data_IF_749665431861
#
_entry.id   IF_749665431861
#
_cell.length_a   1.000
_cell.length_b   1.000
_cell.length_c   1.000
_cell.angle_alpha   90.00
_cell.angle_beta   90.00
_cell.angle_gamma   90.00
#
_symmetry.space_group_name_H-M   'P 1'
#
loop_
_entity.id
_entity.type
_entity.pdbx_description
1 polymer ?
#
# COMPACT_ATOMS: atom_id res chain seq x y z
N UNK A 1 -18.34 4.81 0.22
CA UNK A 1 -19.60 5.08 1.68
C UNK A 1 -21.02 4.61 1.09
N UNK A 2 -21.13 3.53 2.19
CA UNK A 2 -22.08 3.02 2.42
C UNK A 2 -23.59 4.16 3.19
N UNK A 3 -24.62 4.24 2.10
CA UNK A 3 -25.72 5.00 3.19
C UNK A 3 -27.01 4.66 2.24
N UNK A 4 -27.92 4.46 3.61
CA UNK A 4 -29.28 3.98 2.66
C UNK A 4 -30.11 5.28 2.65
N UNK A 5 -31.02 4.61 1.83
CA UNK A 5 -31.34 5.70 0.11
C UNK A 5 -32.19 6.22 0.93
N UNK A 6 -32.96 6.00 2.26
CA UNK A 6 -34.33 6.36 2.67
C UNK A 6 -34.02 7.80 3.42
N UNK A 7 -32.73 7.66 4.41
CA UNK A 7 -32.86 8.74 5.60
C UNK A 7 -30.87 8.75 5.68
N UNK A 8 -30.16 8.35 4.72
CA UNK A 8 -28.94 8.80 4.74
C UNK A 8 -27.76 8.17 5.99
N UNK A 9 -28.42 7.13 6.19
CA UNK A 9 -27.87 6.14 7.91
C UNK A 9 -27.03 5.69 7.31
N UNK A 10 -25.81 5.70 7.79
CA UNK A 10 -24.23 5.38 7.49
C UNK A 10 -24.06 3.69 7.91
N UNK A 11 -23.97 2.92 6.49
CA UNK A 11 -24.31 1.52 6.71
C UNK A 11 -22.60 1.09 7.30
N UNK A 12 -22.26 1.89 6.14
CA UNK A 12 -20.25 1.22 6.25
C UNK A 12 -19.47 1.80 5.34
N UNK A 13 -18.37 1.01 4.76
CA UNK A 13 -17.32 1.15 3.91
C UNK A 13 -17.24 0.39 3.21
N UNK A 14 -17.44 -0.11 2.22
CA UNK A 14 -16.56 -1.36 0.81
C UNK A 14 -14.84 -1.18 1.20
N UNK A 15 -14.09 -2.19 1.45
CA UNK A 15 -13.38 -1.66 1.51
C UNK A 15 -13.00 -2.99 0.59
N UNK A 16 -11.90 -2.94 -0.75
CA UNK A 16 -11.12 -3.53 -1.23
C UNK A 16 -9.98 -4.60 -0.98
N UNK A 17 -9.64 -5.34 -0.90
CA UNK A 17 -7.75 -6.27 -0.44
C UNK A 17 -6.55 -5.24 -1.37
N UNK A 18 -7.40 -4.93 -2.45
CA UNK A 18 -6.56 -3.96 -2.87
C UNK A 18 -6.37 -2.54 -1.72
N UNK A 19 -7.52 -1.77 -1.07
CA UNK A 19 -7.27 -1.15 -0.57
C UNK A 19 -6.96 -0.48 0.49
N UNK A 20 -7.23 -2.33 1.16
CA UNK A 20 -6.28 -2.67 2.32
C UNK A 20 -5.13 -2.71 2.59
N UNK A 21 -4.31 -3.00 1.67
CA UNK A 21 -2.58 -3.28 1.34
C UNK A 21 -2.48 -1.67 0.84
N UNK A 22 -2.51 -0.88 -0.13
CA UNK A 22 -2.29 0.15 0.05
C UNK A 22 -2.39 0.66 1.38
N UNK A 23 -3.18 0.74 2.08
CA UNK A 23 -3.39 1.53 3.44
C UNK A 23 -1.67 0.94 4.62
N UNK A 24 -1.96 -0.71 4.32
CA UNK A 24 -1.13 -0.82 5.05
C UNK A 24 0.47 -0.95 4.83
N UNK A 25 1.01 -0.54 3.49
CA UNK A 25 2.25 -0.21 3.16
C UNK A 25 2.25 1.33 3.52
N UNK A 26 1.41 2.04 2.49
CA UNK A 26 1.39 3.78 3.02
C UNK A 26 1.71 3.79 5.06
N UNK A 27 1.33 3.12 5.56
CA UNK A 27 1.06 3.27 7.26
C UNK A 27 2.22 2.73 7.95
N UNK A 28 3.32 2.15 6.79
CA UNK A 28 4.52 1.21 7.43
C UNK A 28 5.56 2.22 8.10
N UNK A 29 5.97 2.44 9.57
CA UNK A 29 7.15 2.65 10.31
C UNK A 29 8.09 2.26 9.13
N UNK A 30 9.42 3.27 9.64
CA UNK A 30 10.43 3.64 8.85
C UNK A 30 11.40 1.69 9.14
N UNK A 31 10.95 1.49 10.12
CA UNK A 31 11.87 -0.17 10.65
C UNK A 31 10.98 -1.35 9.59
N UNK A 32 9.33 -0.79 9.34
CA UNK A 32 9.05 -1.91 8.11
C UNK A 32 9.36 -2.06 6.85
N UNK A 33 9.63 -0.68 6.06
CA UNK A 33 10.22 0.35 5.10
C UNK A 33 11.90 -0.79 5.27
N UNK A 34 12.50 -0.43 6.63
CA UNK A 34 13.92 -0.85 6.14
C UNK A 34 13.61 -2.10 5.71
N UNK A 35 12.73 -3.48 6.49
CA UNK A 35 12.63 -4.58 6.21
C UNK A 35 12.41 -5.01 4.63
N UNK A 36 11.57 -4.15 4.38
CA UNK A 36 10.88 -4.70 3.14
C UNK A 36 12.06 -4.60 1.66
N UNK A 37 13.34 -3.65 2.17
CA UNK A 37 14.20 -2.71 1.19
C UNK A 37 15.50 -3.95 1.02
N UNK A 38 15.55 -4.38 2.67
CA UNK A 38 16.75 -5.25 2.76
C UNK A 38 16.46 -6.58 2.56
N UNK A 39 15.07 -7.35 2.83
CA UNK A 39 14.98 -8.46 2.45
C UNK A 39 13.82 -9.10 2.00
N UNK A 40 13.38 -7.69 0.92
CA UNK A 40 11.75 -8.14 0.01
C UNK A 40 11.49 -9.65 -0.27
N UNK A 41 11.92 -10.50 -0.28
CA UNK A 41 11.71 -11.86 -0.72
C UNK A 41 11.07 -12.40 0.86
N UNK A 42 11.32 -12.18 2.03
CA UNK A 42 10.84 -12.56 3.37
C UNK A 42 9.76 -11.93 3.63
N UNK A 43 9.63 -10.31 2.97
CA UNK A 43 7.93 -9.56 3.10
C UNK A 43 7.42 -10.01 2.57
N UNK A 44 7.54 -10.64 1.66
CA UNK A 44 6.54 -10.91 0.78
C UNK A 44 5.74 -12.60 0.98
N UNK A 45 6.53 -12.85 2.07
CA UNK A 45 5.69 -13.77 2.56
C UNK A 45 4.52 -13.80 3.61
N UNK A 46 4.55 -12.33 4.30
CA UNK A 46 3.89 -11.43 5.27
C UNK A 46 2.68 -10.87 4.44
N UNK A 47 2.62 -10.61 3.03
CA UNK A 47 1.63 -10.28 2.25
C UNK A 47 1.16 -11.24 1.19
N UNK A 48 0.01 -11.13 0.48
CA UNK A 48 -0.57 -11.75 -0.57
C UNK A 48 0.35 -11.74 -1.77
N UNK A 49 0.29 -12.87 -2.68
CA UNK A 49 0.69 -13.42 -3.66
C UNK A 49 0.58 -11.79 -4.84
N UNK A 50 -0.20 -11.51 -4.74
CA UNK A 50 -1.36 -10.66 -5.77
C UNK A 50 -0.18 -9.14 -5.93
N UNK A 51 0.74 -8.83 -4.53
CA UNK A 51 1.05 -7.78 -4.14
C UNK A 51 2.71 -7.86 -4.48
N UNK A 52 3.76 -8.91 -4.61
CA UNK A 52 4.51 -9.00 -5.31
C UNK A 52 5.18 -8.74 -6.17
N UNK A 53 4.31 -8.11 -7.50
CA UNK A 53 4.85 -7.82 -8.21
C UNK A 53 5.10 -5.72 -7.85
N UNK A 54 4.25 -5.45 -7.01
CA UNK A 54 4.27 -3.94 -6.47
C UNK A 54 5.94 -4.05 -5.28
N UNK A 55 6.03 -4.82 -4.61
CA UNK A 55 7.33 -5.52 -3.58
C UNK A 55 8.34 -4.90 -4.85
N UNK A 56 8.44 -5.42 -5.73
CA UNK A 56 9.51 -5.59 -6.76
C UNK A 56 9.67 -4.95 -7.16
N UNK A 57 8.52 -3.55 -7.95
CA UNK A 57 8.85 -2.53 -8.84
C UNK A 57 9.26 -1.64 -7.36
N UNK A 58 8.75 -1.68 -5.97
CA UNK A 58 9.49 -0.34 -5.15
C UNK A 58 10.97 -0.76 -5.07
N UNK A 59 11.19 -1.82 -5.31
CA UNK A 59 12.63 -2.31 -4.29
C UNK A 59 13.66 -2.04 -5.86
N UNK A 60 13.15 -1.87 -7.42
CA UNK A 60 13.74 -1.65 -8.01
C UNK A 60 13.69 -0.27 -8.82
N UNK A 61 12.86 0.89 -8.34
CA UNK A 61 12.50 2.39 -8.48
C UNK A 61 13.02 2.92 -7.48
N UNK A 62 13.41 2.56 -6.34
CA UNK A 62 12.81 3.63 -5.64
C UNK A 62 14.41 2.98 -4.51
N UNK A 63 15.20 4.24 -3.92
CA UNK A 63 15.76 3.67 -2.71
C UNK A 63 15.02 3.80 -1.56
N UNK A 64 14.98 3.25 0.18
CA UNK A 64 14.86 3.44 0.77
C UNK A 64 14.55 4.85 1.54
N UNK A 65 16.03 5.68 1.29
CA UNK A 65 15.91 6.84 1.89
C UNK A 65 14.61 7.75 1.20
N UNK A 66 14.22 7.69 -0.46
CA UNK A 66 13.58 8.55 -0.92
C UNK A 66 12.27 8.18 -0.55
N UNK A 67 11.94 6.95 -0.06
CA UNK A 67 10.29 6.29 0.55
C UNK A 67 10.41 6.91 1.81
N UNK A 68 11.35 6.89 2.69
CA UNK A 68 11.31 7.16 4.51
C UNK A 68 10.99 8.73 4.36
N UNK A 69 11.59 9.46 3.01
CA UNK A 69 11.59 10.65 3.09
C UNK A 69 9.77 11.54 3.02
N UNK A 70 9.00 10.52 2.18
CA UNK A 70 7.84 10.94 2.10
C UNK A 70 6.56 10.69 3.07
N UNK A 71 5.67 11.93 3.44
CA UNK A 71 5.07 11.61 4.14
C UNK A 71 3.42 10.64 3.74
N UNK A 72 2.77 10.04 4.84
CA UNK A 72 2.25 8.95 4.70
C UNK A 72 0.90 8.95 3.29
N UNK A 73 0.15 10.70 3.26
CA UNK A 73 0.04 11.20 1.93
C UNK A 73 0.68 10.55 0.80
N UNK A 74 1.60 10.75 0.35
CA UNK A 74 2.72 10.82 -0.41
C UNK A 74 2.70 9.18 -0.95
N UNK A 75 3.56 8.59 0.19
CA UNK A 75 3.31 7.18 -0.34
C UNK A 75 1.96 6.73 -0.66
N UNK A 76 1.17 6.90 0.15
CA UNK A 76 -0.42 6.48 -0.50
C UNK A 76 -0.51 7.16 -1.93
N UNK A 77 -0.49 7.95 -2.19
CA UNK A 77 -0.63 8.41 -3.54
C UNK A 77 0.70 7.60 -4.89
N UNK A 78 2.23 7.45 -4.02
CA UNK A 78 2.80 6.81 -4.92
C UNK A 78 2.28 4.88 -5.05
N UNK A 79 2.02 4.73 -4.03
CA UNK A 79 1.23 2.95 -3.92
C UNK A 79 0.49 2.98 -5.43
N UNK A 80 -0.50 3.82 -5.29
CA UNK A 80 -1.72 3.58 -6.35
C UNK A 80 -1.31 4.09 -7.52
N UNK A 81 -0.25 5.05 -8.07
CA UNK A 81 0.14 5.37 -9.37
C UNK A 81 0.86 4.32 -9.45
N UNK A 82 1.89 3.05 -8.96
CA UNK A 82 2.14 1.94 -9.19
C UNK A 82 1.61 1.38 -9.55
N UNK A 83 0.43 0.51 -8.41
CA UNK A 83 -0.47 -0.50 -9.29
C UNK A 83 -1.03 0.04 -10.17
N UNK A 84 -1.65 1.21 -10.80
CA UNK A 84 -2.54 1.44 -12.14
C UNK A 84 -1.70 1.38 -13.26
N UNK A 85 -0.33 1.79 -12.92
CA UNK A 85 0.79 0.94 -14.28
C UNK A 85 0.97 0.02 -13.86
N UNK A 86 0.45 -1.46 -13.32
CA UNK A 86 0.78 -2.59 -13.82
C UNK A 86 -0.39 -3.18 -14.42
N UNK A 87 -1.81 -2.66 -14.41
CA UNK A 87 -2.67 -2.93 -15.49
C UNK A 87 -2.15 -2.35 -17.18
#
# INVERSE_FOLDING_TARGET
>A
MLRKSENGEYLGKLKTVWYMNVKFLSRMNNELWARLFAAPHIFKQRVDEEFYPLVDRLVSLYALEDIQALSGRERSSLLQDLLLKQA
#
